data_IF_407876184326
#
_entry.id   IF_407876184326
#
_cell.length_a   1.000
_cell.length_b   1.000
_cell.length_c   1.000
_cell.angle_alpha   90.00
_cell.angle_beta   90.00
_cell.angle_gamma   90.00
#
_symmetry.space_group_name_H-M   'P 1'
#
loop_
_entity.id
_entity.type
_entity.pdbx_description
1 polymer ?
#
# COMPACT_ATOMS: atom_id res chain seq x y z
N UNK A 1 -18.44 -27.89 -20.04
CA UNK A 1 -19.16 -26.72 -19.35
C UNK A 1 -18.80 -25.59 -20.11
N UNK A 2 -19.58 -24.66 -20.93
CA UNK A 2 -19.31 -23.50 -20.87
C UNK A 2 -19.30 -22.71 -19.48
N UNK A 3 -18.30 -22.05 -19.13
CA UNK A 3 -18.29 -21.02 -18.71
C UNK A 3 -19.33 -19.95 -18.69
N UNK A 4 -20.62 -19.76 -18.33
CA UNK A 4 -21.30 -18.26 -18.55
C UNK A 4 -20.46 -17.36 -18.20
N UNK A 5 -19.90 -16.71 -18.90
CA UNK A 5 -19.32 -15.06 -18.58
C UNK A 5 -20.49 -14.57 -17.77
N UNK A 6 -19.54 -14.53 -16.39
CA UNK A 6 -20.62 -13.65 -15.52
C UNK A 6 -20.37 -12.40 -15.91
N UNK A 7 -21.72 -11.32 -15.82
CA UNK A 7 -21.58 -10.27 -16.06
C UNK A 7 -21.82 -9.43 -15.03
N UNK A 8 -20.91 -8.99 -14.43
CA UNK A 8 -20.97 -8.33 -13.08
C UNK A 8 -21.31 -6.86 -13.43
N UNK A 9 -21.85 -6.14 -12.86
CA UNK A 9 -22.10 -5.11 -12.87
C UNK A 9 -21.74 -4.40 -11.23
N UNK A 10 -20.36 -3.23 -11.74
CA UNK A 10 -19.68 -2.43 -11.16
C UNK A 10 -20.48 -1.74 -9.87
N UNK A 11 -22.04 -0.80 -10.45
CA UNK A 11 -22.52 -0.15 -9.22
C UNK A 11 -23.65 -1.13 -8.61
N UNK A 12 -23.81 -2.29 -8.50
CA UNK A 12 -24.18 -3.30 -7.90
C UNK A 12 -23.66 -4.42 -7.16
N UNK A 13 -22.66 -5.00 -7.55
CA UNK A 13 -22.23 -6.10 -7.42
C UNK A 13 -20.80 -6.34 -6.31
N UNK A 14 -20.48 -4.50 -6.44
CA UNK A 14 -19.28 -4.32 -5.19
C UNK A 14 -18.16 -4.82 -5.79
N UNK A 15 -17.79 -4.96 -7.04
CA UNK A 15 -16.38 -5.88 -7.45
C UNK A 15 -15.11 -5.02 -6.58
N UNK A 16 -14.46 -5.55 -6.28
CA UNK A 16 -12.86 -5.38 -5.87
C UNK A 16 -12.28 -5.02 -7.18
N UNK A 17 -11.55 -3.72 -6.82
CA UNK A 17 -11.05 -3.25 -8.12
C UNK A 17 -9.29 -3.16 -7.60
N UNK A 18 -9.14 -3.94 -6.86
CA UNK A 18 -7.84 -4.12 -5.78
C UNK A 18 -6.53 -5.07 -7.36
N UNK A 19 -5.89 -4.28 -7.67
CA UNK A 19 -4.38 -5.54 -7.86
C UNK A 19 -3.47 -5.51 -7.07
N UNK A 20 -3.11 -6.48 -6.96
CA UNK A 20 -1.71 -7.01 -6.43
C UNK A 20 -0.55 -6.47 -7.14
N UNK A 21 0.66 -5.93 -6.45
CA UNK A 21 1.67 -5.22 -6.68
C UNK A 21 1.22 -3.46 -7.00
N UNK A 22 0.35 -3.05 -7.09
CA UNK A 22 0.16 -1.76 -7.46
C UNK A 22 0.81 -0.84 -6.25
N UNK A 23 1.56 -0.08 -6.97
CA UNK A 23 1.42 1.11 -6.49
C UNK A 23 0.63 2.51 -6.28
N UNK A 24 0.90 3.46 -5.84
CA UNK A 24 -0.36 4.44 -5.42
C UNK A 24 -0.59 5.54 -6.70
N UNK A 25 0.35 5.15 -7.86
CA UNK A 25 0.03 6.24 -8.46
C UNK A 25 -1.18 5.84 -9.98
N UNK A 26 -1.23 7.38 -10.44
CA UNK A 26 -2.66 7.54 -12.23
C UNK A 26 -1.36 6.38 -13.34
N UNK A 27 -0.50 5.84 -13.03
CA UNK A 27 0.01 5.37 -14.46
C UNK A 27 -0.36 3.16 -14.34
N UNK A 28 0.19 3.20 -14.89
CA UNK A 28 0.65 1.86 -14.88
C UNK A 28 1.85 1.05 -14.73
N UNK A 29 2.51 -0.05 -13.64
CA UNK A 29 3.62 -0.31 -13.18
C UNK A 29 3.63 -1.80 -14.24
N UNK A 30 4.96 -2.08 -14.56
CA UNK A 30 5.36 -3.16 -14.71
C UNK A 30 6.00 -4.09 -13.90
N UNK A 31 5.13 -4.72 -13.32
CA UNK A 31 5.60 -5.83 -12.18
C UNK A 31 6.50 -6.93 -12.70
N UNK A 32 6.86 -7.15 -13.97
CA UNK A 32 7.96 -8.43 -14.40
C UNK A 32 9.45 -7.66 -14.64
N UNK A 33 9.62 -7.43 -13.99
CA UNK A 33 11.16 -6.17 -14.61
C UNK A 33 12.56 -7.45 -13.13
N UNK A 34 12.05 -8.15 -12.91
CA UNK A 34 13.35 -8.57 -11.50
C UNK A 34 13.67 -8.12 -10.61
N UNK A 35 14.82 -8.49 -9.96
CA UNK A 35 14.99 -7.65 -9.23
C UNK A 35 16.61 -6.65 -8.81
N UNK A 36 15.47 -5.30 -9.20
CA UNK A 36 15.93 -4.20 -9.48
C UNK A 36 16.34 -3.84 -10.57
N UNK A 37 15.26 -2.51 -10.69
CA UNK A 37 15.82 -1.26 -10.56
C UNK A 37 14.66 0.22 -10.35
N UNK A 38 13.99 -0.34 -10.13
CA UNK A 38 12.73 0.47 -10.28
C UNK A 38 11.51 0.21 -11.09
N UNK A 39 10.20 -0.18 -10.67
CA UNK A 39 8.62 -0.28 -11.46
C UNK A 39 9.12 1.00 -11.81
N UNK A 40 9.56 0.82 -13.45
CA UNK A 40 9.49 2.19 -13.73
C UNK A 40 7.28 2.39 -14.70
N UNK A 41 7.05 3.31 -14.91
CA UNK A 41 5.65 3.93 -15.56
C UNK A 41 5.88 3.15 -17.17
N UNK A 42 5.26 2.49 -17.23
CA UNK A 42 5.28 1.55 -18.61
C UNK A 42 4.27 2.62 -19.85
N UNK A 43 4.97 2.77 -20.37
CA UNK A 43 4.36 4.19 -21.59
C UNK A 43 3.17 2.89 -22.29
N UNK A 44 3.61 1.68 -22.53
CA UNK A 44 3.19 0.64 -23.71
C UNK A 44 2.09 0.19 -22.33
N UNK A 45 1.66 0.49 -21.76
CA UNK A 45 0.73 -0.19 -20.84
C UNK A 45 -0.67 0.26 -20.91
N UNK A 46 -1.63 0.13 -21.66
CA UNK A 46 -2.47 1.11 -21.60
C UNK A 46 -4.22 -0.19 -21.07
N UNK A 47 -3.79 -1.01 -20.34
CA UNK A 47 -4.97 -2.17 -19.62
C UNK A 47 -4.49 -3.31 -18.83
N UNK A 48 -5.22 -3.70 -17.89
CA UNK A 48 -4.62 -4.10 -16.86
C UNK A 48 -4.16 -5.23 -17.65
N UNK A 49 -3.15 -6.51 -16.95
CA UNK A 49 -3.10 -7.85 -17.15
C UNK A 49 -1.46 -8.20 -18.26
N UNK A 50 -1.44 -9.60 -18.66
CA UNK A 50 -0.05 -9.98 -19.20
C UNK A 50 -0.90 -9.16 -20.47
N UNK A 51 0.43 -8.50 -20.94
CA UNK A 51 0.57 -7.85 -22.88
C UNK A 51 1.43 -8.53 -23.51
N UNK A 52 2.42 -9.39 -22.80
CA UNK A 52 3.18 -10.40 -23.39
C UNK A 52 4.16 -10.85 -22.17
N UNK A 53 5.08 -12.00 -22.20
CA UNK A 53 6.27 -12.46 -21.61
C UNK A 53 7.00 -10.79 -21.26
N UNK A 54 7.22 -10.81 -20.21
CA UNK A 54 8.41 -9.22 -19.62
C UNK A 54 7.04 -7.84 -19.52
N UNK A 55 6.11 -8.06 -19.60
CA UNK A 55 5.17 -7.22 -19.12
C UNK A 55 3.52 -7.09 -18.50
N UNK A 56 3.89 -7.15 -17.23
CA UNK A 56 2.81 -7.37 -16.32
C UNK A 56 2.11 -5.86 -15.92
N UNK A 57 1.32 -5.74 -16.57
CA UNK A 57 0.19 -4.21 -16.90
C UNK A 57 -0.56 -4.29 -15.17
N UNK A 58 0.34 -3.42 -14.21
CA UNK A 58 -0.53 -3.09 -13.01
C UNK A 58 -0.90 -1.80 -12.67
N UNK A 59 -2.45 -1.96 -12.52
CA UNK A 59 -3.02 -0.28 -12.57
C UNK A 59 -2.64 -0.21 -11.14
N UNK A 60 -1.70 1.04 -10.35
CA UNK A 60 -2.01 1.95 -9.74
C UNK A 60 -3.09 2.12 -9.23
N UNK A 61 -3.23 2.73 -7.69
CA UNK A 61 -4.52 2.66 -7.14
C UNK A 61 -5.22 4.37 -8.17
N UNK A 62 -4.38 5.33 -8.48
CA UNK A 62 -5.48 6.31 -8.88
C UNK A 62 -6.01 5.76 -10.44
N UNK A 63 -5.32 4.89 -11.23
CA UNK A 63 -5.44 4.48 -12.34
C UNK A 63 -7.09 3.29 -11.98
N UNK A 64 -6.81 2.01 -10.51
CA UNK A 64 -7.74 1.74 -10.45
C UNK A 64 -9.16 2.38 -10.40
N UNK A 65 -8.86 3.49 -9.26
CA UNK A 65 -9.98 4.44 -9.10
C UNK A 65 -10.81 4.65 -10.50
N UNK A 66 -9.62 5.19 -11.45
CA UNK A 66 -10.77 5.84 -12.94
C UNK A 66 -11.43 5.06 -13.45
N UNK A 67 -11.16 3.59 -13.15
CA UNK A 67 -11.41 2.44 -13.83
C UNK A 67 -12.97 2.03 -13.40
N UNK A 68 -13.01 2.32 -11.82
CA UNK A 68 -13.98 2.13 -11.11
C UNK A 68 -15.20 3.21 -11.54
N UNK A 69 -14.74 4.37 -11.48
CA UNK A 69 -15.57 5.44 -11.91
C UNK A 69 -16.17 5.56 -13.43
N UNK A 70 -15.56 5.20 -14.27
CA UNK A 70 -15.54 5.14 -15.56
C UNK A 70 -16.55 4.15 -16.15
N UNK A 71 -16.54 2.64 -15.21
CA UNK A 71 -17.41 1.45 -15.28
C UNK A 71 -18.84 1.86 -14.41
N UNK A 72 -19.06 3.02 -13.58
CA UNK A 72 -20.52 3.84 -12.78
C UNK A 72 -20.54 4.68 -13.40
N UNK A 73 -20.31 5.17 -14.42
CA UNK A 73 -20.23 6.37 -15.68
C UNK A 73 -20.09 7.81 -14.31
N UNK A 74 -19.48 7.40 -13.74
CA UNK A 74 -19.22 8.81 -12.93
C UNK A 74 -20.09 8.95 -11.94
N UNK A 75 -20.62 7.93 -11.64
CA UNK A 75 -22.01 8.09 -10.44
C UNK A 75 -21.88 6.67 -9.59
N UNK A 76 -20.75 6.55 -8.48
CA UNK A 76 -20.88 5.87 -7.37
C UNK A 76 -22.33 5.51 -6.96
N UNK A 77 -22.40 4.04 -6.66
CA UNK A 77 -23.54 3.41 -5.71
C UNK A 77 -23.65 3.91 -4.82
N UNK A 78 -24.49 5.24 -3.61
CA UNK A 78 -24.37 5.79 -2.80
C UNK A 78 -24.34 4.96 -1.29
N UNK A 79 -24.53 3.56 -1.34
CA UNK A 79 -24.76 2.13 -0.39
C UNK A 79 -22.99 1.94 -0.80
N UNK A 80 -22.01 1.91 -1.37
CA UNK A 80 -20.77 1.09 -1.50
C UNK A 80 -20.26 1.83 -0.91
N UNK A 81 -19.15 0.93 0.02
CA UNK A 81 -18.38 1.07 1.17
C UNK A 81 -17.03 0.99 0.33
N UNK A 82 -16.09 2.13 0.22
CA UNK A 82 -14.44 2.17 -0.39
C UNK A 82 -13.63 1.75 1.12
N UNK A 83 -12.58 1.48 0.29
CA UNK A 83 -11.57 1.34 1.37
C UNK A 83 -10.27 0.81 0.60
N UNK A 84 -9.41 2.26 0.92
CA UNK A 84 -8.55 2.61 0.38
C UNK A 84 -7.26 1.90 1.50
N UNK A 85 -6.30 0.97 0.48
CA UNK A 85 -4.90 0.52 1.64
C UNK A 85 -4.22 0.54 0.52
N UNK A 86 -3.00 0.98 0.48
CA UNK A 86 -2.27 1.21 -0.74
C UNK A 86 -0.87 2.15 0.07
N UNK A 87 0.19 1.92 -0.65
CA UNK A 87 1.39 2.42 -0.28
C UNK A 87 2.65 1.77 0.05
N UNK A 88 2.40 0.39 0.08
CA UNK A 88 3.58 -0.54 0.47
C UNK A 88 4.47 -0.80 -0.43
N UNK A 89 3.47 -0.62 -1.40
CA UNK A 89 4.92 -0.80 -2.54
C UNK A 89 5.26 0.17 -3.07
N UNK A 90 4.95 0.91 -2.97
CA UNK A 90 5.71 2.49 -3.14
C UNK A 90 6.87 2.35 -2.33
N UNK A 91 6.54 2.62 -0.81
CA UNK A 91 7.65 2.67 0.38
C UNK A 91 8.40 1.50 -0.12
N UNK A 92 8.60 0.55 -0.41
CA UNK A 92 9.52 -0.38 -0.28
C UNK A 92 10.76 -0.16 -1.83
N UNK A 93 9.75 0.24 -2.80
CA UNK A 93 10.55 0.68 -4.10
C UNK A 93 11.26 2.08 -3.88
N UNK A 94 11.06 3.33 -2.67
CA UNK A 94 11.26 4.32 -2.66
C UNK A 94 12.54 3.72 -1.85
N UNK A 95 12.52 3.24 -0.54
CA UNK A 95 13.95 3.04 0.38
C UNK A 95 15.25 1.58 -0.73
N UNK A 96 14.79 1.42 -1.41
CA UNK A 96 15.68 0.50 -3.01
C UNK A 96 15.88 1.39 -3.42
N UNK A 97 15.14 2.95 -3.96
CA UNK A 97 16.06 3.70 -4.62
C UNK A 97 16.94 4.49 -4.08
N UNK A 98 16.65 4.67 -2.62
CA UNK A 98 17.53 5.57 -1.49
C UNK A 98 18.88 4.80 -1.09
N UNK A 99 18.29 3.38 -0.66
CA UNK A 99 19.91 2.43 -0.67
C UNK A 99 20.85 2.57 -2.03
N UNK A 100 19.97 1.96 -3.29
CA UNK A 100 20.99 2.30 -4.49
C UNK A 100 21.84 3.51 -4.61
N UNK A 101 21.20 4.70 -4.32
CA UNK A 101 21.86 6.06 -4.40
C UNK A 101 22.80 6.00 -3.13
N UNK A 102 22.41 5.46 -2.03
CA UNK A 102 23.22 5.12 -0.89
C UNK A 102 24.58 5.13 -1.06
N UNK A 103 24.51 3.28 -2.04
CA UNK A 103 25.97 2.71 -2.43
C UNK A 103 26.32 3.20 -3.88
N UNK A 104 25.61 4.05 -4.43
CA UNK A 104 26.39 4.65 -5.68
C UNK A 104 27.30 6.04 -5.86
N UNK A 105 26.71 6.54 -4.85
CA UNK A 105 26.61 8.18 -4.49
C UNK A 105 27.83 8.55 -3.11
N UNK A 106 27.52 7.55 -2.45
CA UNK A 106 28.43 7.41 -1.04
C UNK A 106 28.28 8.29 -0.28
N UNK A 107 26.17 9.04 -0.83
CA UNK A 107 25.50 9.97 0.69
C UNK A 107 25.98 9.63 1.99
N UNK A 108 26.31 10.49 2.59
CA UNK A 108 26.31 10.32 4.00
C UNK A 108 24.97 9.98 5.01
N UNK A 109 25.33 9.69 6.08
CA UNK A 109 24.11 9.03 6.72
C UNK A 109 22.84 10.28 6.81
N UNK A 110 23.61 11.43 7.05
CA UNK A 110 22.99 12.55 7.68
C UNK A 110 22.11 13.31 6.43
N UNK A 111 22.69 12.84 5.02
CA UNK A 111 21.88 13.48 3.81
C UNK A 111 21.22 12.15 3.60
N UNK A 112 21.52 11.01 4.01
CA UNK A 112 20.12 9.56 3.59
C UNK A 112 18.89 9.87 4.58
N UNK A 113 19.19 10.11 5.98
CA UNK A 113 18.56 10.59 6.99
C UNK A 113 17.46 12.07 6.54
N UNK A 114 18.09 13.18 5.89
CA UNK A 114 17.39 14.06 5.57
C UNK A 114 16.16 13.84 4.27
N UNK A 115 17.04 13.19 3.22
CA UNK A 115 16.27 12.54 2.12
C UNK A 115 15.27 11.60 2.54
N UNK A 116 15.07 11.02 3.49
CA UNK A 116 13.87 9.85 4.22
C UNK A 116 12.79 11.18 4.91
N UNK A 117 12.96 11.86 5.23
CA UNK A 117 12.33 13.00 5.60
C UNK A 117 11.48 13.38 4.44
N UNK A 118 11.99 13.68 3.33
CA UNK A 118 11.42 14.33 2.46
C UNK A 118 10.69 13.68 1.10
N UNK A 119 11.15 12.44 1.22
CA UNK A 119 10.14 11.49 0.68
C UNK A 119 8.81 11.15 1.66
N UNK A 120 8.85 10.78 2.33
CA UNK A 120 7.53 10.13 3.30
C UNK A 120 6.85 11.35 3.47
N UNK A 121 7.07 12.72 2.73
CA UNK A 121 6.17 14.08 2.37
C UNK A 121 5.83 14.28 1.26
N UNK A 122 3.91 14.40 1.20
CA UNK A 122 3.48 14.66 0.44
C UNK A 122 3.56 14.78 -1.15
N UNK A 123 3.91 16.42 -1.46
CA UNK A 123 4.14 17.24 -2.30
C UNK A 123 5.05 17.09 -3.28
N UNK A 124 6.11 16.11 -2.69
CA UNK A 124 7.80 16.38 -3.52
C UNK A 124 7.91 15.25 -3.92
N UNK A 125 8.31 15.12 -5.36
CA UNK A 125 9.27 14.23 -6.02
C UNK A 125 10.28 14.73 -6.22
N UNK A 126 11.25 14.23 -4.92
CA UNK A 126 12.81 14.55 -5.32
C UNK A 126 13.06 14.08 -6.45
N UNK A 127 14.02 15.15 -7.08
CA UNK A 127 14.91 14.41 -8.36
C UNK A 127 16.18 14.62 -8.07
N UNK A 128 17.18 13.35 -8.20
CA UNK A 128 17.94 13.39 -7.67
C UNK A 128 18.76 14.26 -9.00
N UNK A 129 19.97 14.46 -8.88
CA UNK A 129 20.80 15.26 -9.51
C UNK A 129 21.12 14.42 -10.96
N UNK A 130 21.22 12.74 -11.13
CA UNK A 130 21.42 12.37 -11.88
C UNK A 130 20.11 12.31 -13.04
N UNK A 131 19.03 13.10 -12.96
CA UNK A 131 17.70 13.29 -13.14
C UNK A 131 16.74 12.07 -14.21
N UNK A 132 16.99 10.88 -13.34
CA UNK A 132 16.80 9.26 -13.57
C UNK A 132 15.75 8.86 -12.46
N UNK A 133 16.03 9.14 -11.38
CA UNK A 133 15.38 8.43 -10.12
C UNK A 133 14.21 9.48 -9.83
N UNK A 134 12.61 8.90 -9.71
CA UNK A 134 11.89 9.47 -9.53
C UNK A 134 11.24 8.65 -8.23
N UNK A 135 11.22 9.44 -7.13
CA UNK A 135 10.01 8.74 -5.97
C UNK A 135 8.61 8.95 -6.06
N UNK A 136 8.08 8.06 -5.47
CA UNK A 136 6.41 8.00 -5.21
C UNK A 136 5.81 9.21 -4.48
N UNK A 137 4.89 9.29 -4.42
CA UNK A 137 4.23 10.64 -3.12
C UNK A 137 2.89 9.83 -3.13
N UNK A 138 3.16 8.43 -2.27
CA UNK A 138 1.68 7.95 -1.80
C UNK A 138 0.50 8.44 -1.16
N UNK A 139 0.88 9.40 -0.23
CA UNK A 139 -0.34 10.51 0.12
C UNK A 139 -0.84 11.21 -0.13
N UNK A 140 -0.32 11.95 -1.31
CA UNK A 140 -0.70 12.86 -2.38
C UNK A 140 -1.51 12.00 -2.97
N UNK A 141 -1.33 11.06 -3.46
CA UNK A 141 -2.15 10.06 -4.52
C UNK A 141 -3.39 9.15 -3.77
N UNK A 142 -3.55 9.10 -2.44
CA UNK A 142 -4.58 8.95 -1.79
C UNK A 142 -5.22 10.10 -1.29
N UNK A 143 -4.79 11.32 -0.96
CA UNK A 143 -5.58 12.48 -0.88
C UNK A 143 -6.29 12.71 -1.75
N UNK A 144 -5.91 12.67 -3.43
CA UNK A 144 -6.65 13.03 -4.49
C UNK A 144 -7.31 11.41 -4.54
N UNK A 145 -7.09 10.35 -4.61
CA UNK A 145 -7.96 9.41 -4.69
C UNK A 145 -9.31 9.91 -3.38
N UNK A 146 -9.57 10.20 -2.20
CA UNK A 146 -9.92 10.73 -1.45
C UNK A 146 -11.20 11.90 -2.09
N UNK A 147 -10.40 13.11 -2.68
CA UNK A 147 -10.83 14.47 -2.96
C UNK A 147 -12.01 13.77 -4.39
N UNK A 148 -11.39 12.50 -5.31
CA UNK A 148 -12.26 12.39 -6.22
C UNK A 148 -13.41 11.41 -5.79
N UNK A 149 -13.30 10.92 -5.19
CA UNK A 149 -14.84 10.10 -4.44
C UNK A 149 -15.62 10.91 -3.99
N UNK A 150 -15.22 11.90 -3.35
CA UNK A 150 -16.27 13.03 -2.45
C UNK A 150 -16.49 13.82 -3.50
N UNK A 151 -15.71 14.53 -4.75
CA UNK A 151 -16.38 14.94 -5.71
C UNK A 151 -17.22 14.32 -6.59
N UNK A 152 -17.23 12.83 -6.73
CA UNK A 152 -18.30 11.94 -7.47
C UNK A 152 -19.72 11.98 -6.80
N UNK A 153 -19.50 12.34 -5.55
CA UNK A 153 -20.65 11.88 -4.91
C UNK A 153 -20.46 11.12 -3.61
N UNK A 154 -19.57 10.49 -3.51
CA UNK A 154 -19.24 9.17 -2.24
C UNK A 154 -19.37 9.99 -1.15
N UNK A 155 -20.40 9.73 -0.15
CA UNK A 155 -19.95 10.14 0.78
C UNK A 155 -18.86 9.81 2.32
N UNK A 156 -18.89 10.98 2.81
CA UNK A 156 -17.16 10.86 3.49
C UNK A 156 -17.39 9.69 4.72
N UNK A 157 -18.84 9.12 4.81
CA UNK A 157 -19.32 8.13 5.95
C UNK A 157 -18.84 6.81 5.26
N UNK A 158 -18.61 6.76 3.84
CA UNK A 158 -18.49 5.50 3.07
C UNK A 158 -16.87 5.38 2.94
N UNK A 159 -16.19 6.19 3.06
CA UNK A 159 -14.65 6.24 2.72
C UNK A 159 -13.82 5.57 3.85
N UNK A 160 -13.00 4.97 3.85
CA UNK A 160 -12.07 4.54 4.77
C UNK A 160 -10.52 3.87 3.86
N UNK A 161 -9.61 4.42 4.77
CA UNK A 161 -8.22 4.99 4.39
C UNK A 161 -7.87 3.95 5.34
N UNK A 162 -6.85 2.98 4.90
CA UNK A 162 -5.87 2.15 5.74
C UNK A 162 -4.48 2.96 5.98
N UNK A 163 -3.48 2.96 7.18
CA UNK A 163 -2.14 3.49 7.04
C UNK A 163 -1.50 2.06 7.10
N UNK A 164 0.01 2.15 6.57
CA UNK A 164 0.37 1.40 6.68
C UNK A 164 1.25 0.51 7.95
N UNK A 165 1.27 -0.33 7.79
CA UNK A 165 1.94 -1.77 9.15
C UNK A 165 3.71 -1.04 9.02
N UNK A 166 4.56 -0.90 9.98
CA UNK A 166 5.83 -1.22 10.19
C UNK A 166 6.40 -2.15 9.11
N UNK A 167 6.88 -1.46 8.03
CA UNK A 167 7.60 -1.85 6.84
C UNK A 167 9.07 -2.57 7.34
N UNK A 168 9.82 -2.06 7.81
CA UNK A 168 10.94 -2.59 8.31
C UNK A 168 10.80 -3.74 9.21
N UNK A 169 9.70 -4.24 9.48
CA UNK A 169 9.86 -5.59 10.34
C UNK A 169 9.73 -6.67 9.30
N UNK A 170 9.38 -6.51 8.05
CA UNK A 170 8.95 -7.47 6.98
C UNK A 170 10.05 -8.24 6.69
N UNK A 171 10.62 -9.68 6.36
CA UNK A 171 11.88 -10.29 6.18
C UNK A 171 11.91 -9.27 4.54
N UNK A 172 11.45 -9.19 3.72
CA UNK A 172 12.02 -8.49 2.27
C UNK A 172 12.70 -6.72 3.22
N UNK A 173 12.01 -6.25 4.16
CA UNK A 173 13.36 -5.37 4.48
C UNK A 173 14.46 -5.47 5.33
N UNK A 174 14.77 -6.42 5.84
CA UNK A 174 15.77 -7.41 6.34
C UNK A 174 16.62 -7.90 5.34
N UNK A 175 15.83 -8.59 4.26
CA UNK A 175 16.62 -8.70 2.77
C UNK A 175 17.25 -7.76 2.09
N UNK A 176 16.52 -7.25 2.06
CA UNK A 176 16.70 -5.35 1.04
C UNK A 176 17.84 -4.67 1.91
N UNK A 177 18.03 -4.51 3.06
CA UNK A 177 19.44 -4.19 4.04
C UNK A 177 19.97 -4.49 4.11
N UNK A 178 20.07 -5.89 3.99
CA UNK A 178 21.39 -6.95 4.25
C UNK A 178 21.26 -6.67 5.95
N UNK A 179 19.94 -6.92 6.41
CA UNK A 179 20.15 -6.47 7.97
C UNK A 179 20.80 -5.38 8.58
N UNK A 180 21.28 -4.72 7.78
CA UNK A 180 21.89 -3.22 8.49
C UNK A 180 20.64 -2.52 9.29
N UNK A 181 21.05 -2.37 10.21
CA UNK A 181 19.98 -1.66 11.48
C UNK A 181 19.64 -0.29 11.00
N UNK A 182 20.66 0.54 10.59
CA UNK A 182 20.50 2.27 10.17
C UNK A 182 19.47 2.28 8.59
N UNK A 183 19.53 1.39 8.08
CA UNK A 183 18.92 1.50 6.87
C UNK A 183 17.33 0.74 7.61
N UNK A 184 17.50 -0.12 8.25
CA UNK A 184 16.01 -0.44 8.77
C UNK A 184 15.19 0.30 9.61
N UNK A 185 16.00 0.96 10.70
CA UNK A 185 15.68 2.12 11.03
C UNK A 185 15.01 3.56 10.46
N UNK A 186 15.63 3.55 8.92
CA UNK A 186 15.58 4.85 8.12
C UNK A 186 13.79 4.22 7.14
N UNK A 187 13.88 3.16 7.13
CA UNK A 187 12.50 1.98 7.08
C UNK A 187 11.46 2.48 7.86
N UNK A 188 11.93 1.85 8.90
CA UNK A 188 10.99 2.42 10.04
C UNK A 188 10.52 3.88 10.41
N UNK A 189 11.25 4.54 10.41
CA UNK A 189 11.29 6.12 10.33
C UNK A 189 10.22 6.39 8.86
N UNK A 190 10.24 5.88 7.84
CA UNK A 190 9.66 6.86 6.42
C UNK A 190 8.48 5.99 6.84
N UNK A 191 8.10 4.94 7.39
CA UNK A 191 6.47 4.61 7.77
C UNK A 191 5.98 5.02 8.76
N UNK A 192 6.79 5.31 9.77
CA UNK A 192 5.97 6.42 10.32
C UNK A 192 5.59 8.01 10.37
N UNK A 193 6.38 8.66 9.46
CA UNK A 193 6.77 9.85 9.04
C UNK A 193 5.48 9.40 7.74
N UNK A 194 5.31 8.57 6.60
CA UNK A 194 3.89 8.09 6.08
C UNK A 194 2.43 8.00 6.86
N UNK A 195 2.72 7.56 7.79
CA UNK A 195 1.33 7.05 8.49
C UNK A 195 1.54 8.97 8.97
N UNK A 196 2.05 9.31 9.82
CA UNK A 196 1.63 10.75 10.36
C UNK A 196 1.53 11.66 9.29
N UNK A 197 1.92 11.84 7.84
CA UNK A 197 1.10 12.57 6.85
C UNK A 197 0.24 12.22 6.45
N UNK A 198 0.27 11.15 6.17
CA UNK A 198 -1.24 10.79 5.67
C UNK A 198 -2.66 11.44 6.57
N UNK A 199 -2.37 10.93 7.42
CA UNK A 199 -3.14 11.55 8.94
C UNK A 199 -3.52 13.04 8.57
N UNK A 200 -2.38 13.67 8.55
CA UNK A 200 -2.44 15.04 8.19
C UNK A 200 -3.33 15.78 7.17
N UNK A 201 -2.88 14.66 5.74
CA UNK A 201 -3.71 15.23 4.39
C UNK A 201 -5.07 15.06 4.55
N UNK A 202 -5.43 13.62 5.65
CA UNK A 202 -6.74 13.20 5.28
C UNK A 202 -7.44 14.18 6.43
N UNK A 203 -6.81 14.51 7.48
CA UNK A 203 -7.50 15.04 8.32
C UNK A 203 -7.87 16.56 8.34
N UNK A 204 -6.85 17.51 8.02
CA UNK A 204 -6.68 19.05 7.96
C UNK A 204 -7.13 19.82 6.62
N UNK A 205 -6.91 19.20 5.29
CA UNK A 205 -7.35 19.87 4.00
C UNK A 205 -8.69 20.54 4.19
N UNK A 206 -8.83 21.40 4.14
CA UNK A 206 -10.08 21.82 3.61
C UNK A 206 -11.14 21.69 2.90
N UNK A 207 -10.65 21.15 1.83
CA UNK A 207 -11.16 20.25 0.57
C UNK A 207 -12.05 18.79 1.18
N UNK A 208 -11.80 18.26 1.83
CA UNK A 208 -12.03 16.90 2.17
C UNK A 208 -12.67 17.37 3.68
N UNK A 209 -13.79 16.33 3.46
CA UNK A 209 -14.98 16.01 4.79
C UNK A 209 -14.78 14.72 5.35
N UNK A 210 -13.57 14.45 5.12
CA UNK A 210 -12.34 12.58 5.80
C UNK A 210 -12.74 13.16 7.02
N UNK A 211 -13.30 12.26 8.06
CA UNK A 211 -13.36 11.36 9.56
C UNK A 211 -12.42 11.11 10.08
N UNK A 212 -11.32 11.62 10.81
CA UNK A 212 -10.12 10.95 11.95
C UNK A 212 -10.85 9.54 11.99
N UNK A 213 -12.10 8.89 12.34
CA UNK A 213 -12.39 7.91 12.31
C UNK A 213 -12.28 7.23 11.58
N UNK A 214 -12.01 7.67 10.17
CA UNK A 214 -12.50 6.65 9.08
C UNK A 214 -11.04 6.08 8.58
N UNK A 215 -9.84 6.52 9.47
CA UNK A 215 -8.56 5.90 8.66
C UNK A 215 -8.10 4.95 10.09
N UNK A 216 -7.77 3.83 9.28
CA UNK A 216 -7.79 2.73 9.87
C UNK A 216 -6.32 2.21 10.75
N UNK A 217 -5.92 1.90 11.88
CA UNK A 217 -4.68 1.92 12.27
C UNK A 217 -3.84 0.23 11.98
N UNK A 218 -3.56 0.24 10.78
CA UNK A 218 -2.94 -1.08 10.74
C UNK A 218 -1.51 -1.11 11.48
N UNK A 219 -1.26 -0.06 11.28
CA UNK A 219 0.39 0.05 12.43
C UNK A 219 0.33 -0.17 13.72
N UNK A 220 -0.71 0.14 14.33
CA UNK A 220 -1.11 -0.51 15.97
C UNK A 220 -1.88 -1.56 15.75
N UNK A 221 -2.09 -2.25 15.17
CA UNK A 221 -2.46 -3.60 15.09
C UNK A 221 -1.46 -4.35 14.97
N UNK A 222 -1.15 -4.39 14.09
CA UNK A 222 0.37 -4.90 13.80
C UNK A 222 1.40 -5.05 15.41
N UNK A 223 2.01 -3.97 15.90
CA UNK A 223 2.01 -3.83 17.08
C UNK A 223 1.63 -4.34 18.22
N UNK A 224 0.06 -4.62 18.32
CA UNK A 224 -0.30 -5.45 19.28
C UNK A 224 -0.17 -7.07 18.75
N UNK A 225 0.13 -6.98 17.98
CA UNK A 225 0.31 -8.62 17.20
C UNK A 225 1.36 -9.10 18.27
N UNK A 226 2.26 -8.45 16.93
CA UNK A 226 4.16 -8.78 17.54
C UNK A 226 4.52 -8.77 19.01
N UNK A 227 3.53 -7.59 20.02
CA UNK A 227 3.76 -7.62 21.43
C UNK A 227 3.89 -8.81 22.16
N UNK A 228 2.30 -9.53 21.73
CA UNK A 228 1.70 -10.67 22.12
C UNK A 228 1.61 -12.38 21.21
N UNK A 229 2.45 -12.31 20.00
CA UNK A 229 2.31 -13.04 19.56
C UNK A 229 1.45 -14.44 19.42
N UNK A 230 1.87 -15.21 20.40
CA UNK A 230 1.50 -16.02 21.22
C UNK A 230 -0.52 -15.85 21.34
N UNK A 231 -0.78 -14.98 21.60
CA UNK A 231 -1.86 -14.14 21.99
C UNK A 231 -3.24 -14.65 20.68
N UNK A 232 -2.19 -14.42 19.74
CA UNK A 232 -2.82 -14.60 18.33
C UNK A 232 -2.40 -15.79 17.56
N UNK A 233 -2.30 -16.63 18.06
CA UNK A 233 -1.31 -17.75 17.56
C UNK A 233 -0.20 -17.73 16.44
N UNK A 234 0.46 -17.09 16.67
CA UNK A 234 2.03 -16.87 16.06
C UNK A 234 2.83 -17.41 17.27
N UNK A 235 3.80 -18.39 16.31
CA UNK A 235 5.02 -18.66 16.64
C UNK A 235 6.27 -18.09 16.06
N UNK A 236 6.03 -17.42 14.54
CA UNK A 236 7.22 -17.02 14.10
C UNK A 236 6.60 -15.69 13.29
N UNK A 237 7.07 -14.55 13.80
CA UNK A 237 6.67 -13.33 13.55
C UNK A 237 7.69 -12.67 12.05
N UNK A 238 8.97 -13.39 12.18
CA UNK A 238 10.50 -12.73 11.95
C UNK A 238 10.64 -13.55 10.65
N UNK A 239 10.16 -14.75 10.28
CA UNK A 239 10.31 -15.20 8.67
C UNK A 239 9.20 -15.48 7.93
N UNK A 240 9.53 -16.02 6.63
CA UNK A 240 8.37 -16.31 5.97
C UNK A 240 8.15 -17.91 6.15
N UNK A 241 7.03 -18.59 5.82
CA UNK A 241 6.62 -19.46 5.71
C UNK A 241 7.11 -20.17 4.17
N UNK A 242 7.26 -19.52 3.12
CA UNK A 242 7.96 -20.11 2.03
C UNK A 242 9.18 -19.92 2.78
N UNK A 243 9.72 -19.34 3.06
CA UNK A 243 11.27 -19.43 2.72
C UNK A 243 11.80 -20.98 3.73
N UNK A 244 11.05 -20.86 5.08
CA UNK A 244 11.20 -22.08 5.98
C UNK A 244 10.79 -23.51 5.27
N UNK A 245 9.97 -23.00 3.78
CA UNK A 245 9.67 -24.56 3.50
C UNK A 245 8.21 -25.31 4.31
N UNK A 246 7.35 -24.48 4.95
CA UNK A 246 5.92 -24.33 5.91
C UNK A 246 4.80 -24.73 4.99
N UNK A 247 4.81 -24.26 3.90
CA UNK A 247 3.90 -24.09 3.04
C UNK A 247 3.30 -25.62 2.58
N UNK A 248 2.24 -25.61 2.17
CA UNK A 248 0.78 -24.73 2.20
C UNK A 248 0.37 -24.60 3.44
N UNK A 249 0.43 -25.13 4.74
CA UNK A 249 -0.03 -25.39 5.91
C UNK A 249 -0.03 -23.56 6.50
N UNK A 250 1.55 -23.37 6.51
CA UNK A 250 2.13 -22.09 7.22
C UNK A 250 1.64 -21.72 8.77
N UNK A 251 1.49 -22.89 9.73
CA UNK A 251 0.98 -22.50 11.02
C UNK A 251 1.99 -21.91 11.66
N UNK A 252 1.22 -20.96 12.39
CA UNK A 252 1.77 -20.38 13.44
C UNK A 252 3.15 -19.16 12.67
N UNK A 253 2.99 -18.94 11.62
CA UNK A 253 3.62 -17.86 10.64
C UNK A 253 2.28 -16.39 10.56
N UNK A 254 3.06 -15.31 10.93
CA UNK A 254 2.40 -13.99 10.26
C UNK A 254 2.88 -13.70 8.65
N UNK A 255 4.03 -13.97 8.51
CA UNK A 255 4.65 -14.32 6.94
C UNK A 255 4.44 -14.95 5.98
N UNK A 256 3.96 -15.05 4.88
CA UNK A 256 3.40 -16.42 3.66
C UNK A 256 4.61 -16.28 3.05
N UNK A 257 5.15 -15.25 2.24
CA UNK A 257 6.16 -14.67 1.88
C UNK A 257 7.09 -13.35 2.60
N UNK A 258 8.13 -13.21 1.78
CA UNK A 258 8.88 -12.49 2.16
C UNK A 258 8.30 -10.77 2.97
N UNK A 259 6.56 -10.75 1.94
CA UNK A 259 6.05 -9.21 2.04
C UNK A 259 4.49 -9.93 2.96
N UNK A 260 4.22 -10.67 2.61
CA UNK A 260 2.37 -10.86 2.57
C UNK A 260 2.90 -11.40 3.71
N UNK A 261 1.21 -11.41 4.22
CA UNK A 261 0.77 -11.92 5.85
C UNK A 261 0.14 -13.29 4.83
N UNK A 262 0.33 -14.61 6.13
CA UNK A 262 -0.63 -16.14 5.68
C UNK A 262 -1.51 -15.62 5.65
N UNK A 263 -2.94 -16.51 5.53
CA UNK A 263 -4.28 -16.56 5.33
C UNK A 263 -4.87 -16.30 6.58
N UNK A 264 -4.21 -17.11 7.86
CA UNK A 264 -4.82 -16.61 9.33
C UNK A 264 -4.22 -14.83 9.81
N UNK A 265 -2.97 -14.25 9.36
CA UNK A 265 -2.70 -12.90 9.56
C UNK A 265 -4.06 -12.02 8.96
N UNK A 266 -3.97 -12.36 7.53
CA UNK A 266 -5.45 -11.90 6.80
C UNK A 266 -6.65 -11.66 7.53
N UNK A 267 -7.13 -13.01 8.02
CA UNK A 267 -8.01 -13.06 8.54
C UNK A 267 -7.97 -12.09 9.76
N UNK A 268 -7.19 -11.75 10.50
CA UNK A 268 -7.20 -10.97 11.87
C UNK A 268 -6.75 -9.69 11.44
N UNK A 269 -6.45 -9.36 10.52
CA UNK A 269 -6.44 -7.93 10.08
C UNK A 269 -7.43 -7.56 9.33
N UNK A 270 -8.27 -8.60 8.24
CA UNK A 270 -9.54 -8.24 8.08
C UNK A 270 -10.98 -7.93 8.93
N UNK A 271 -10.54 -8.53 10.31
CA UNK A 271 -11.46 -8.47 11.62
C UNK A 271 -11.06 -7.08 11.85
N UNK A 272 -9.89 -6.69 12.17
CA UNK A 272 -9.44 -5.30 13.07
C UNK A 272 -10.50 -4.43 11.75
N UNK A 273 -9.97 -4.92 10.69
CA UNK A 273 -10.69 -3.53 9.63
C UNK A 273 -12.64 -3.17 10.15
N UNK A 274 -13.06 -4.55 10.01
CA UNK A 274 -14.50 -4.90 10.72
C UNK A 274 -14.84 -4.25 11.70
N UNK A 275 -14.08 -4.11 12.76
CA UNK A 275 -13.79 -4.07 14.01
C UNK A 275 -14.35 -2.03 14.08
N UNK A 276 -12.77 -2.04 13.49
CA UNK A 276 -12.81 -0.32 13.47
C UNK A 276 -13.87 0.36 12.36
N UNK A 277 -14.29 -0.21 11.37
CA UNK A 277 -15.51 0.00 10.41
C UNK A 277 -16.76 0.47 11.58
N UNK A 278 -17.05 -0.54 11.93
CA UNK A 278 -17.88 -0.56 13.19
C UNK A 278 -17.76 0.55 14.41
N UNK A 279 -17.37 0.61 15.01
CA UNK A 279 -16.61 1.42 16.09
C UNK A 279 -16.84 3.10 15.49
N UNK A 280 -16.49 3.45 14.39
CA UNK A 280 -17.19 4.28 13.37
C UNK A 280 -18.21 4.80 13.28
N UNK A 281 -19.53 4.12 13.55
CA UNK A 281 -20.46 3.92 13.33
C UNK A 281 -21.35 3.35 15.00
N UNK A 282 -21.62 4.27 15.89
CA UNK A 282 -21.89 3.39 17.24
C UNK A 282 -23.33 3.73 17.15
N UNK A 283 -24.23 4.35 16.53
CA UNK A 283 -25.43 4.74 16.72
C UNK A 283 -26.37 4.14 15.13
N UNK A 284 -25.69 3.04 14.96
CA UNK A 284 -26.83 2.10 13.69
C UNK A 284 -26.99 0.98 14.15
#
# INVERSE_FOLDING_TARGET
RKIQSLQLNPYTDNIDYAYASAESANWYDNDDTGPHVFTPENPNCTKPGLMAPGNACVPGMRMQLTHYLENVNNKPNPKTLFIIWVGGNDMINDIDKLIYLYEKTGIDKQTLYKNSLAFANDEKSIRSNNNSIHFSYPVYNIHKAVEELEQHGVSPQQIYVANLPDLSSAPAAKALTKNNKILLSILHLMTNLYNFNLYIALTTDSKLHFQKSHLISTYDFQEKIFKHPEQYGFTNIEDSCVTNKADPICQGYFFFNTLHPTAPSGKLIANNFIQEIQASHPNT
#
